data_IF_200304649341
#
_entry.id   IF_200304649341
#
_cell.length_a   1.000
_cell.length_b   1.000
_cell.length_c   1.000
_cell.angle_alpha   90.00
_cell.angle_beta   90.00
_cell.angle_gamma   90.00
#
_symmetry.space_group_name_H-M   'P 1'
#
loop_
_entity.id
_entity.type
_entity.pdbx_description
1 polymer ?
#
# COMPACT_ATOMS: atom_id res chain seq x y z
N UNK A 1 21.50 -7.22 -6.89
CA UNK A 1 20.46 -6.46 -6.83
C UNK A 1 19.24 -7.17 -6.51
N UNK A 2 18.32 -7.01 -5.40
CA UNK A 2 16.99 -7.48 -5.60
C UNK A 2 16.74 -6.53 -4.98
N UNK A 3 15.25 -6.69 -5.64
CA UNK A 3 14.10 -5.71 -4.88
C UNK A 3 13.09 -6.56 -4.38
N UNK A 4 13.04 -6.11 -2.85
CA UNK A 4 11.90 -6.48 -1.84
C UNK A 4 10.74 -5.78 -1.56
N UNK A 5 9.80 -6.48 -1.03
CA UNK A 5 8.84 -5.85 -0.89
C UNK A 5 8.22 -6.34 0.47
N UNK A 6 7.62 -5.70 1.12
CA UNK A 6 6.82 -5.40 2.47
C UNK A 6 5.81 -4.19 2.69
N UNK A 7 4.73 -4.93 3.55
CA UNK A 7 3.17 -4.23 3.88
C UNK A 7 2.60 -4.17 5.65
N UNK A 8 2.12 -3.51 5.96
CA UNK A 8 1.50 -3.86 6.87
C UNK A 8 2.01 -4.01 8.20
N UNK A 9 3.33 -2.78 8.33
CA UNK A 9 4.02 -3.10 9.30
C UNK A 9 3.70 -2.54 10.98
N UNK A 10 2.49 -1.72 10.74
CA UNK A 10 1.88 -2.03 12.31
C UNK A 10 3.04 -1.74 13.28
N UNK A 11 3.64 -0.84 13.18
CA UNK A 11 4.84 -0.01 13.95
C UNK A 11 4.31 1.10 15.25
N UNK A 12 2.98 0.96 15.35
CA UNK A 12 2.68 1.50 17.26
C UNK A 12 2.81 0.05 18.06
N UNK A 13 2.33 -1.36 17.52
CA UNK A 13 2.98 -2.36 18.11
C UNK A 13 4.65 -2.63 18.39
N UNK A 14 4.49 -2.73 19.80
CA UNK A 14 6.06 -2.75 20.39
C UNK A 14 6.78 -4.37 19.30
N UNK A 15 5.65 -5.10 19.67
CA UNK A 15 6.40 -6.26 18.67
C UNK A 15 7.14 -6.44 17.55
N UNK A 16 6.21 -5.47 16.32
CA UNK A 16 6.87 -5.48 15.30
C UNK A 16 7.88 -4.61 14.82
N UNK A 17 7.53 -3.23 15.89
CA UNK A 17 8.59 -2.46 16.07
C UNK A 17 9.98 -2.97 16.40
N UNK A 18 10.13 -3.87 17.78
CA UNK A 18 11.27 -4.44 17.81
C UNK A 18 12.25 -4.97 16.73
N UNK A 19 11.12 -5.90 15.92
CA UNK A 19 11.48 -6.63 14.69
C UNK A 19 11.85 -5.82 13.63
N UNK A 20 11.37 -4.26 13.24
CA UNK A 20 11.99 -3.82 12.96
C UNK A 20 13.85 -3.24 12.86
N UNK A 21 13.60 -3.06 14.42
CA UNK A 21 15.36 -2.75 15.03
C UNK A 21 16.15 -4.09 14.45
N UNK A 22 15.65 -4.97 14.84
CA UNK A 22 16.64 -6.40 14.61
C UNK A 22 16.91 -6.43 13.43
N UNK A 23 15.84 -5.85 12.27
CA UNK A 23 16.48 -6.26 10.55
C UNK A 23 17.54 -5.99 10.46
N UNK A 24 18.32 -6.89 10.05
CA UNK A 24 19.72 -6.83 9.41
C UNK A 24 19.77 -5.97 7.71
N UNK A 25 20.77 -5.05 8.11
CA UNK A 25 21.05 -4.21 6.64
C UNK A 25 21.29 -4.99 5.49
N UNK A 26 21.04 -4.43 4.52
CA UNK A 26 20.64 -5.04 2.82
C UNK A 26 21.46 -4.42 1.94
N UNK A 27 22.44 -3.65 2.00
CA UNK A 27 23.66 -3.38 0.89
C UNK A 27 23.40 -3.44 -0.14
N UNK A 28 23.16 -2.37 -1.39
CA UNK A 28 23.05 -3.00 -2.66
C UNK A 28 21.36 -3.34 -3.28
N UNK A 29 20.91 -3.28 -2.26
CA UNK A 29 18.84 -3.64 -2.26
C UNK A 29 17.87 -2.93 -2.44
N UNK A 30 16.91 -3.06 -2.84
CA UNK A 30 16.02 -1.97 -3.01
C UNK A 30 14.73 -2.54 -2.02
N UNK A 31 13.86 -1.77 -1.34
CA UNK A 31 12.51 -2.25 -1.06
C UNK A 31 11.19 -1.10 -1.29
N UNK A 32 9.98 -1.84 -0.99
CA UNK A 32 8.85 -1.48 -1.19
C UNK A 32 8.00 -1.16 -0.27
N UNK A 33 7.60 -0.34 0.57
CA UNK A 33 6.64 -0.43 1.55
C UNK A 33 5.39 0.53 0.88
N UNK A 34 4.26 -1.01 1.26
CA UNK A 34 2.88 -0.72 0.13
C UNK A 34 1.97 -0.80 1.79
N UNK A 35 2.12 0.26 2.33
CA UNK A 35 1.39 0.94 3.03
C UNK A 35 1.37 0.29 4.39
N UNK A 36 0.67 0.92 5.22
CA UNK A 36 0.55 0.30 6.40
C UNK A 36 1.50 0.57 7.43
N UNK A 37 2.46 1.53 7.73
CA UNK A 37 3.25 1.57 8.26
C UNK A 37 3.28 1.74 9.66
N UNK A 38 2.44 2.57 10.03
CA UNK A 38 1.62 2.91 11.32
C UNK A 38 0.79 4.35 11.23
N UNK A 39 0.11 4.89 12.33
CA UNK A 39 -1.41 6.15 12.91
C UNK A 39 -0.13 6.54 12.87
N UNK A 40 0.76 6.67 14.17
CA UNK A 40 1.53 8.22 14.31
C UNK A 40 2.65 8.34 13.09
N UNK A 41 2.55 9.97 13.24
CA UNK A 41 3.87 10.46 12.12
C UNK A 41 5.20 10.05 13.14
N UNK A 42 5.52 10.25 14.18
CA UNK A 42 6.36 9.57 14.53
C UNK A 42 6.86 8.15 14.68
N UNK A 43 6.36 7.49 14.50
CA UNK A 43 5.71 5.68 13.84
C UNK A 43 6.04 5.58 12.56
N UNK A 44 5.35 6.13 11.66
CA UNK A 44 5.89 6.28 10.56
C UNK A 44 7.40 6.79 10.36
N UNK A 45 7.35 7.85 10.93
CA UNK A 45 9.23 8.50 10.45
C UNK A 45 10.17 7.36 10.83
N UNK A 46 9.54 7.01 12.13
CA UNK A 46 10.55 5.79 12.64
C UNK A 46 11.12 4.55 11.47
N UNK A 47 9.69 4.25 11.16
CA UNK A 47 9.68 3.34 9.98
C UNK A 47 10.37 3.52 9.03
N UNK A 48 10.25 4.93 8.16
CA UNK A 48 10.97 5.47 6.68
C UNK A 48 12.43 5.60 7.57
N UNK A 49 12.94 5.99 8.54
CA UNK A 49 14.23 6.46 8.95
C UNK A 49 15.26 4.51 8.67
N UNK A 50 14.74 3.78 9.43
CA UNK A 50 15.12 2.36 9.72
C UNK A 50 15.44 1.57 8.12
N UNK A 51 14.46 1.62 7.51
CA UNK A 51 14.30 1.33 5.92
C UNK A 51 15.00 2.11 5.15
N UNK A 52 15.23 3.40 5.53
CA UNK A 52 16.11 4.01 4.56
C UNK A 52 17.80 3.76 5.00
N UNK A 53 17.84 3.68 6.27
CA UNK A 53 19.08 3.09 7.02
C UNK A 53 19.76 2.05 6.21
N UNK A 54 18.54 0.95 5.86
CA UNK A 54 19.02 -0.12 5.44
C UNK A 54 18.91 -0.93 4.12
N UNK A 55 18.60 0.02 2.95
CA UNK A 55 18.10 -0.76 1.99
C UNK A 55 18.77 0.80 0.87
N UNK A 56 19.44 0.76 -0.22
CA UNK A 56 19.86 1.97 -0.93
C UNK A 56 18.80 2.70 -1.55
N UNK A 57 17.49 2.14 -1.65
CA UNK A 57 16.39 2.85 -2.09
C UNK A 57 15.10 2.25 -2.05
N UNK A 58 14.55 2.87 -1.11
CA UNK A 58 12.91 2.96 -1.36
C UNK A 58 11.87 3.41 -1.58
N UNK A 59 10.89 3.22 -1.66
CA UNK A 59 9.51 2.80 -2.53
C UNK A 59 8.29 2.91 -1.43
N UNK A 60 7.61 4.24 -1.02
CA UNK A 60 6.40 4.17 -0.35
C UNK A 60 5.12 4.47 -0.55
N UNK A 61 3.97 3.35 -1.10
CA UNK A 61 2.57 3.73 -1.04
C UNK A 61 2.00 3.98 -0.04
N UNK A 62 1.19 4.81 0.21
CA UNK A 62 0.10 5.08 1.35
C UNK A 62 -0.97 3.78 1.56
N UNK A 63 -0.85 3.04 3.66
CA UNK A 63 -1.98 2.44 3.38
C UNK A 63 -3.30 3.29 4.49
N UNK A 64 -4.37 2.58 4.56
CA UNK A 64 -5.63 3.72 5.05
C UNK A 64 -5.00 3.60 6.39
N UNK A 65 -4.18 2.96 7.59
CA UNK A 65 -3.34 3.18 8.59
C UNK A 65 -2.88 4.73 8.97
N UNK A 66 -1.63 4.70 7.63
CA UNK A 66 -0.84 5.96 7.58
C UNK A 66 -1.62 7.23 7.41
N UNK A 67 -3.13 7.17 6.97
CA UNK A 67 -3.76 8.20 6.50
C UNK A 67 -4.84 7.99 7.92
N UNK A 68 -5.11 7.43 8.67
CA UNK A 68 -5.49 7.55 10.49
C UNK A 68 -5.17 8.74 10.81
N UNK A 69 -6.05 9.91 11.56
CA UNK A 69 -6.40 10.99 12.04
C UNK A 69 -6.91 10.48 13.70
N UNK A 70 -5.97 10.00 14.25
CA UNK A 70 -6.59 9.68 15.52
C UNK A 70 -6.34 10.46 16.87
N UNK A 71 -7.23 11.47 17.12
CA UNK A 71 -6.76 11.84 18.79
C UNK A 71 -6.28 11.28 19.81
N UNK A 72 -5.46 12.07 20.37
CA UNK A 72 -4.25 11.80 21.58
C UNK A 72 -4.21 12.56 22.14
N UNK A 73 -4.25 12.64 23.59
CA UNK A 73 -3.51 13.29 24.66
C UNK A 73 -2.73 14.31 24.10
N UNK A 74 -1.68 14.24 23.58
CA UNK A 74 -0.48 14.70 23.11
C UNK A 74 -0.50 14.82 21.81
N UNK A 75 -1.98 14.97 21.18
CA UNK A 75 -1.86 15.55 19.67
C UNK A 75 -3.72 15.39 19.76
N UNK A 76 -4.21 16.09 20.31
CA UNK A 76 -5.27 16.83 20.24
C UNK A 76 -6.37 16.84 18.73
N UNK A 77 -5.84 17.69 17.81
CA UNK A 77 -6.11 17.94 16.93
C UNK A 77 -5.01 17.42 15.56
N UNK A 78 -5.12 15.87 15.19
CA UNK A 78 -4.24 15.68 14.82
C UNK A 78 -4.56 15.83 13.04
N UNK A 79 -2.99 16.27 11.82
CA UNK A 79 -3.53 16.31 10.40
C UNK A 79 -4.37 15.58 9.74
N UNK A 80 -5.14 15.74 9.43
CA UNK A 80 -5.92 15.09 8.56
C UNK A 80 -6.13 15.04 7.15
N UNK A 81 -6.65 14.24 6.50
CA UNK A 81 -7.37 14.16 4.79
C UNK A 81 -6.08 14.14 4.00
N UNK A 82 -6.37 14.87 3.01
CA UNK A 82 -5.23 15.29 2.02
C UNK A 82 -3.76 16.03 2.88
N UNK A 83 -4.29 17.08 3.24
CA UNK A 83 -3.47 17.79 4.11
C UNK A 83 -2.25 16.54 4.68
N UNK A 84 -2.84 15.61 5.64
CA UNK A 84 -1.89 14.69 6.28
C UNK A 84 -1.28 13.76 4.95
N UNK A 85 -1.68 13.67 4.05
CA UNK A 85 -0.75 12.41 2.96
C UNK A 85 -0.12 13.34 2.22
N UNK A 86 -0.14 14.66 2.48
CA UNK A 86 1.10 15.47 1.62
C UNK A 86 2.27 15.60 2.74
N UNK A 87 1.87 15.95 4.02
CA UNK A 87 2.71 15.89 5.38
C UNK A 87 3.75 14.60 5.21
N UNK A 88 3.07 13.22 4.65
CA UNK A 88 3.73 12.36 4.92
C UNK A 88 4.62 11.98 3.46
N UNK A 89 4.32 12.31 2.54
CA UNK A 89 5.02 12.56 1.29
C UNK A 89 6.19 13.54 1.78
N UNK A 90 5.83 14.72 2.27
CA UNK A 90 7.17 15.22 2.32
C UNK A 90 8.15 14.79 3.62
N UNK A 91 7.81 14.03 4.84
CA UNK A 91 8.24 13.66 5.60
C UNK A 91 9.43 12.67 5.10
N UNK A 92 8.79 11.45 4.01
CA UNK A 92 9.13 10.45 3.29
C UNK A 92 10.04 11.13 1.90
N UNK A 93 10.19 11.98 1.26
CA UNK A 93 11.14 12.84 0.46
C UNK A 93 12.48 13.09 1.36
N UNK A 94 12.08 14.06 2.61
CA UNK A 94 13.05 14.30 3.37
C UNK A 94 14.51 13.03 3.79
N UNK A 95 13.46 11.87 3.75
CA UNK A 95 14.21 10.59 4.12
C UNK A 95 15.16 9.86 2.45
N UNK A 96 14.33 10.39 1.61
CA UNK A 96 15.22 10.04 0.20
C UNK A 96 14.21 9.02 0.00
N UNK A 97 12.86 8.94 0.41
CA UNK A 97 12.23 8.00 0.20
C UNK A 97 11.31 8.05 -1.26
N UNK A 98 10.91 7.15 -2.24
CA UNK A 98 10.20 7.94 -3.29
C UNK A 98 8.72 7.61 -3.24
N UNK A 99 8.37 8.25 -3.11
CA UNK A 99 6.49 8.41 -3.17
C UNK A 99 5.84 8.32 -4.34
N UNK A 100 4.18 8.17 -4.03
CA UNK A 100 3.58 7.91 -5.40
C UNK A 100 3.45 9.81 -5.63
N UNK A 101 3.93 10.49 -5.50
CA UNK A 101 4.27 12.21 -5.61
C UNK A 101 5.53 12.55 -7.14
N UNK A 102 6.27 11.36 -6.79
CA UNK A 102 7.73 12.03 -7.46
C UNK A 102 7.67 10.94 -8.60
N UNK A 103 8.77 11.31 -9.69
CA UNK A 103 9.09 10.57 -10.88
C UNK A 103 9.45 9.45 -10.51
N UNK A 104 8.66 8.34 -11.31
CA UNK A 104 8.62 7.17 -10.96
C UNK A 104 10.27 6.76 -11.43
N UNK A 105 10.94 5.49 -10.95
CA UNK A 105 12.38 5.24 -10.61
C UNK A 105 12.27 3.71 -11.86
N UNK A 106 12.97 4.18 -12.83
CA UNK A 106 13.37 2.83 -13.61
C UNK A 106 14.74 2.02 -13.40
N UNK A 107 14.31 0.90 -12.79
CA UNK A 107 15.53 -0.39 -13.27
C UNK A 107 15.91 -0.75 -14.80
N UNK A 108 16.95 -0.18 -15.35
CA UNK A 108 17.45 -0.36 -16.33
C UNK A 108 17.04 -2.12 -16.99
N UNK A 109 17.21 -2.64 -18.14
CA UNK A 109 16.92 -3.92 -18.40
C UNK A 109 18.20 -4.51 -18.41
N UNK A 110 17.98 -5.97 -17.54
CA UNK A 110 18.82 -7.09 -17.61
C UNK A 110 18.83 -8.09 -19.08
N UNK A 111 19.53 -8.30 -19.21
CA UNK A 111 20.53 -9.37 -20.37
C UNK A 111 19.20 -9.53 -21.52
N UNK A 112 18.62 -8.26 -22.50
CA UNK A 112 17.84 -8.37 -23.55
C UNK A 112 16.73 -7.71 -22.55
N UNK A 113 16.12 -8.06 -21.27
CA UNK A 113 14.68 -7.75 -20.74
C UNK A 113 14.50 -6.66 -20.84
N UNK A 114 13.37 -5.85 -21.19
CA UNK A 114 12.79 -4.50 -20.82
C UNK A 114 13.23 -3.85 -19.85
N UNK A 115 13.58 -2.82 -19.90
CA UNK A 115 13.25 -1.79 -18.25
C UNK A 115 11.94 -1.98 -17.46
N UNK A 116 12.00 -1.79 -16.08
CA UNK A 116 11.05 -1.93 -14.93
C UNK A 116 10.93 -0.87 -14.48
N UNK A 117 9.83 -0.01 -14.59
CA UNK A 117 9.54 1.14 -14.02
C UNK A 117 8.80 0.98 -12.58
N UNK A 118 8.94 1.35 -11.31
CA UNK A 118 8.41 1.22 -10.35
C UNK A 118 7.60 2.37 -10.07
N UNK A 119 6.00 1.96 -10.05
CA UNK A 119 4.98 2.73 -9.91
C UNK A 119 4.68 2.59 -7.96
N UNK A 120 4.68 3.51 -7.46
CA UNK A 120 3.94 3.62 -6.17
C UNK A 120 2.56 4.26 -6.70
N UNK A 121 1.87 3.96 -5.91
CA UNK A 121 0.25 4.24 -6.00
C UNK A 121 -0.21 4.94 -4.62
N UNK A 122 -1.25 5.86 -4.94
CA UNK A 122 -2.21 5.65 -4.08
C UNK A 122 -3.64 6.42 -4.56
N UNK A 123 -4.16 5.50 -4.80
CA UNK A 123 -5.56 4.85 -5.10
C UNK A 123 -6.65 4.90 -4.32
N UNK A 124 -6.82 5.01 -2.89
CA UNK A 124 -7.79 4.58 -1.86
C UNK A 124 -8.72 3.81 -2.38
N UNK A 125 -10.24 3.62 -2.00
CA UNK A 125 -10.88 2.91 -2.03
C UNK A 125 -12.53 3.34 -2.64
N UNK A 126 -13.58 3.46 -3.27
CA UNK A 126 -14.64 4.15 -3.76
C UNK A 126 -15.93 2.94 -3.78
N UNK A 127 -15.83 1.88 -2.41
CA UNK A 127 -17.01 0.92 -2.16
C UNK A 127 -17.52 -0.08 -3.12
N UNK A 128 -16.90 0.23 -4.56
CA UNK A 128 -17.18 -0.70 -5.70
C UNK A 128 -16.73 -1.57 -5.39
N UNK A 129 -16.08 -2.63 -4.79
CA UNK A 129 -16.12 -4.00 -4.30
C UNK A 129 -16.97 -4.36 -3.60
N UNK A 130 -18.38 -3.87 -3.48
CA UNK A 130 -19.07 -4.41 -3.10
C UNK A 130 -20.42 -5.22 -3.58
N UNK A 131 -20.51 -6.15 -3.12
CA UNK A 131 -21.71 -7.34 -3.79
C UNK A 131 -22.65 -6.14 -4.09
N UNK A 132 -23.21 -6.25 -5.82
CA UNK A 132 -23.84 -5.80 -6.51
C UNK A 132 -25.23 -5.54 -6.20
N UNK A 133 -26.03 -6.61 -5.51
CA UNK A 133 -27.27 -6.49 -4.70
C UNK A 133 -27.04 -5.11 -3.89
N UNK A 134 -25.85 -4.81 -3.28
CA UNK A 134 -25.73 -3.32 -1.85
C UNK A 134 -25.66 -2.12 -2.68
N UNK A 135 -26.61 -1.43 -2.42
CA UNK A 135 -26.95 0.21 -3.12
C UNK A 135 -25.29 1.00 -1.85
N UNK A 136 -24.70 1.48 -3.09
CA UNK A 136 -23.78 2.56 -2.49
C UNK A 136 -23.65 2.68 -1.18
N UNK A 137 -24.98 3.67 -0.76
CA UNK A 137 -25.29 4.25 0.45
C UNK A 137 -25.70 3.39 1.54
N UNK A 138 -26.12 2.15 1.09
CA UNK A 138 -26.32 0.88 2.42
C UNK A 138 -25.38 0.23 2.93
N UNK A 139 -23.97 0.18 1.74
CA UNK A 139 -22.32 -0.74 2.20
C UNK A 139 -22.04 -0.44 3.82
N UNK A 140 -21.96 0.82 4.00
CA UNK A 140 -21.62 0.44 5.67
C UNK A 140 -22.78 -0.02 6.63
N UNK A 141 -24.15 0.15 6.23
CA UNK A 141 -24.72 -0.38 7.33
C UNK A 141 -24.87 -1.95 7.02
N UNK A 142 -25.11 -2.33 5.93
CA UNK A 142 -24.56 -3.86 5.07
C UNK A 142 -23.97 -4.62 6.15
N UNK A 143 -22.57 -4.00 5.70
CA UNK A 143 -21.57 -4.44 6.70
C UNK A 143 -21.74 -4.75 8.21
N UNK A 144 -22.36 -3.86 8.96
CA UNK A 144 -22.67 -3.59 10.48
C UNK A 144 -23.42 -4.82 10.44
N UNK A 145 -24.48 -5.16 10.13
CA UNK A 145 -25.55 -6.35 10.16
C UNK A 145 -24.46 -7.71 10.76
N UNK A 146 -23.72 -8.06 10.04
CA UNK A 146 -22.14 -8.85 10.53
C UNK A 146 -21.25 -8.55 11.35
N UNK A 147 -21.31 -7.18 12.02
CA UNK A 147 -20.74 -6.70 13.02
C UNK A 147 -19.23 -6.44 12.00
N UNK A 148 -19.21 -6.00 11.33
CA UNK A 148 -17.88 -5.43 10.23
C UNK A 148 -18.31 -4.25 10.05
N UNK A 149 -17.27 -3.73 10.69
CA UNK A 149 -16.65 -2.09 10.50
C UNK A 149 -15.44 -1.86 10.40
N UNK A 150 -15.09 -1.14 9.36
CA UNK A 150 -13.79 -0.75 9.22
C UNK A 150 -13.38 1.04 9.76
N UNK A 151 -12.16 0.66 10.77
CA UNK A 151 -11.89 1.62 11.31
C UNK A 151 -11.98 3.21 10.69
N UNK A 152 -11.67 3.13 9.50
CA UNK A 152 -11.95 4.13 7.94
C UNK A 152 -12.53 5.31 8.05
N UNK A 153 -14.05 4.46 8.74
CA UNK A 153 -15.07 5.43 8.90
C UNK A 153 -14.70 6.18 9.65
N UNK A 154 -14.12 6.04 10.78
CA UNK A 154 -14.33 7.57 11.93
C UNK A 154 -12.47 8.18 11.66
N UNK A 155 -11.68 7.17 11.42
CA UNK A 155 -10.04 8.54 11.24
C UNK A 155 -10.02 8.38 10.06
N UNK A 156 -9.84 7.99 8.79
CA UNK A 156 -9.78 8.20 7.53
C UNK A 156 -11.00 9.11 6.98
N UNK A 157 -10.01 10.66 7.34
CA UNK A 157 -10.77 11.88 6.62
C UNK A 157 -10.56 12.01 5.13
N UNK A 158 -11.41 12.58 4.91
CA UNK A 158 -11.39 12.71 2.83
C UNK A 158 -10.88 14.38 3.09
N UNK A 159 -10.99 15.24 3.66
CA UNK A 159 -10.94 16.69 3.35
C UNK A 159 -9.90 16.54 2.51
N UNK A 160 -10.06 17.46 1.47
CA UNK A 160 -11.31 18.83 1.11
C UNK A 160 -12.14 17.99 0.27
N UNK A 161 -12.27 16.31 -0.24
CA UNK A 161 -13.13 16.01 -0.97
C UNK A 161 -14.24 15.93 -0.56
N UNK A 162 -15.21 15.57 -1.11
CA UNK A 162 -16.82 15.96 -0.83
C UNK A 162 -16.93 13.98 0.16
N UNK A 163 -15.73 13.15 -0.32
CA UNK A 163 -16.09 11.60 0.01
C UNK A 163 -15.06 10.95 -0.28
N UNK A 164 -14.98 10.24 0.64
CA UNK A 164 -13.70 8.64 0.52
C UNK A 164 -13.99 8.55 -1.24
N UNK A 165 -14.63 8.13 -1.90
CA UNK A 165 -15.17 7.98 -3.28
C UNK A 165 -14.76 9.13 -3.94
N UNK A 166 -15.05 10.28 -3.61
CA UNK A 166 -14.49 11.21 -4.67
C UNK A 166 -12.94 11.66 -4.11
N UNK A 167 -12.21 11.31 -3.19
CA UNK A 167 -11.09 11.09 -3.05
C UNK A 167 -10.49 10.24 -4.09
N UNK A 168 -10.66 9.16 -3.73
CA UNK A 168 -10.47 8.05 -4.29
C UNK A 168 -10.42 7.90 -6.53
N UNK A 169 -11.70 8.95 -6.61
CA UNK A 169 -11.59 8.99 -7.86
C UNK A 169 -10.72 10.10 -8.21
N UNK A 170 -10.14 10.81 -7.82
CA UNK A 170 -9.62 11.70 -8.25
C UNK A 170 -7.89 11.67 -7.94
N UNK A 171 -7.85 10.50 -6.98
CA UNK A 171 -6.79 9.78 -7.09
C UNK A 171 -6.21 8.91 -8.26
N UNK A 172 -6.96 8.14 -8.75
CA UNK A 172 -7.58 7.05 -9.93
C UNK A 172 -6.93 8.40 -11.17
N UNK A 173 -7.37 9.09 -11.29
CA UNK A 173 -7.45 10.39 -12.51
C UNK A 173 -6.06 10.27 -12.61
N UNK A 174 -5.79 11.33 -10.99
CA UNK A 174 -4.08 11.81 -11.09
C UNK A 174 -3.31 10.19 -11.49
N UNK A 175 -3.72 9.32 -10.96
CA UNK A 175 -2.56 7.56 -11.27
C UNK A 175 -2.14 7.59 -12.69
N UNK A 176 -3.96 7.74 -13.39
CA UNK A 176 -3.66 7.39 -14.87
C UNK A 176 -3.25 8.23 -15.47
N UNK A 177 -3.25 9.73 -15.66
CA UNK A 177 -2.42 10.77 -16.02
C UNK A 177 -1.16 10.18 -16.18
N UNK A 178 0.24 9.82 -14.83
CA UNK A 178 1.05 9.39 -14.65
C UNK A 178 1.68 7.98 -15.05
N UNK A 179 1.16 6.87 -15.05
CA UNK A 179 0.95 6.21 -15.64
C UNK A 179 0.89 5.33 -17.15
N UNK A 180 0.31 6.73 -17.68
CA UNK A 180 0.52 6.76 -19.16
C UNK A 180 1.54 7.65 -19.80
N UNK A 181 1.93 8.49 -18.94
CA UNK A 181 3.75 8.89 -19.37
C UNK A 181 4.85 8.12 -19.43
N UNK A 182 4.76 6.82 -18.82
CA UNK A 182 5.22 5.37 -19.08
C UNK A 182 5.79 4.71 -19.78
N UNK A 183 7.07 5.01 -20.64
CA UNK A 183 7.20 4.49 -21.97
C UNK A 183 6.70 3.35 -22.82
N UNK A 184 6.46 2.73 -23.48
CA UNK A 184 5.42 1.65 -24.12
C UNK A 184 6.38 0.39 -24.05
N UNK A 185 7.87 0.66 -23.91
CA UNK A 185 8.89 0.07 -24.27
C UNK A 185 9.23 -0.64 -22.63
N UNK A 186 9.08 -0.07 -21.42
CA UNK A 186 9.00 -0.36 -20.21
C UNK A 186 7.55 -1.32 -19.90
N UNK A 187 7.97 -2.27 -19.00
CA UNK A 187 6.71 -2.99 -18.01
C UNK A 187 6.86 -2.38 -16.62
N UNK A 188 5.72 -2.27 -16.07
CA UNK A 188 5.98 -1.87 -14.83
C UNK A 188 5.56 -2.52 -13.75
N UNK A 189 6.03 -2.19 -12.18
CA UNK A 189 5.96 -3.02 -10.98
C UNK A 189 5.25 -1.64 -10.50
N UNK A 190 3.67 -2.21 -10.16
CA UNK A 190 2.48 -1.03 -9.91
C UNK A 190 2.75 -1.65 -8.11
N UNK A 191 2.33 -0.81 -7.43
CA UNK A 191 2.65 -0.57 -5.90
C UNK A 191 1.01 0.27 -5.68
N UNK A 192 0.45 0.05 -5.00
CA UNK A 192 -0.78 0.07 -4.11
C UNK A 192 -1.02 -0.60 -2.91
N UNK A 193 -1.71 -0.22 -1.38
CA UNK A 193 -2.17 -1.19 -0.43
C UNK A 193 -2.64 -1.86 -0.63
N UNK A 194 -4.15 -0.97 -1.53
CA UNK A 194 -5.09 -1.63 -1.94
C UNK A 194 -4.85 -3.16 -2.76
N UNK A 195 -5.42 -4.11 -3.46
CA UNK A 195 -5.66 -4.61 -4.10
C UNK A 195 -6.23 -4.10 -5.44
N UNK A 196 -5.67 -4.23 -6.57
CA UNK A 196 -6.36 -3.49 -7.85
C UNK A 196 -7.01 -4.34 -8.72
N UNK A 197 -7.50 -5.94 -8.43
CA UNK A 197 -8.41 -6.18 -8.34
C UNK A 197 -9.38 -7.11 -7.43
N UNK A 198 -10.60 -7.08 -8.10
CA UNK A 198 -11.81 -7.29 -6.30
C UNK A 198 -11.58 -9.11 -6.52
N UNK A 199 -11.51 -9.61 -7.22
CA UNK A 199 -11.37 -10.91 -7.69
C UNK A 199 -10.09 -11.46 -6.35
N UNK A 200 -8.63 -10.99 -6.25
CA UNK A 200 -7.41 -10.94 -5.40
C UNK A 200 -8.26 -10.68 -3.67
N UNK A 201 -9.71 -10.38 -3.38
CA UNK A 201 -9.77 -9.85 -2.25
C UNK A 201 -10.44 -11.09 -1.89
N UNK A 202 -9.69 -12.07 -1.04
CA UNK A 202 -9.56 -13.44 -0.44
C UNK A 202 -9.85 -13.65 0.86
N UNK A 203 -10.99 -12.41 1.56
CA UNK A 203 -11.12 -12.88 3.06
C UNK A 203 -12.40 -13.66 3.66
N UNK A 204 -12.35 -14.63 3.76
CA UNK A 204 -13.69 -15.47 3.73
C UNK A 204 -14.12 -15.49 5.34
N UNK A 205 -13.42 -15.11 6.09
CA UNK A 205 -13.56 -15.00 7.73
C UNK A 205 -14.19 -13.50 7.87
N UNK A 206 -14.22 -12.22 7.33
CA UNK A 206 -14.12 -11.21 6.59
C UNK A 206 -15.51 -10.57 5.37
N UNK A 207 -15.95 -11.39 4.73
CA UNK A 207 -16.05 -10.74 3.39
C UNK A 207 -16.96 -10.05 2.73
N UNK A 208 -17.57 -9.19 4.65
CA UNK A 208 -18.42 -7.77 3.96
C UNK A 208 -17.43 -6.88 4.42
N UNK A 209 -16.57 -6.64 4.39
CA UNK A 209 -15.13 -5.78 4.67
C UNK A 209 -14.08 -5.69 3.32
N UNK A 210 -14.82 -6.08 2.11
CA UNK A 210 -14.56 -6.38 1.10
C UNK A 210 -14.46 -4.85 0.24
N UNK A 211 -15.56 -3.71 0.61
CA UNK A 211 -16.22 -2.34 0.05
C UNK A 211 -14.95 -1.61 0.43
N UNK A 212 -13.88 -2.03 1.92
CA UNK A 212 -13.49 -0.82 1.71
C UNK A 212 -11.81 -1.26 1.20
N UNK A 213 -11.53 -2.50 0.46
CA UNK A 213 -10.39 -3.18 -0.50
C UNK A 213 -9.72 -2.51 -1.76
N UNK A 214 -10.32 -1.58 -2.25
CA UNK A 214 -10.43 -1.46 -3.84
C UNK A 214 -10.75 -0.74 -4.13
N UNK A 215 -11.23 -0.52 -5.46
CA UNK A 215 -11.99 0.36 -6.94
C UNK A 215 -12.45 -0.37 -7.93
N UNK A 216 -13.20 -0.66 -8.58
CA UNK A 216 -13.12 -1.47 -9.71
C UNK A 216 -12.54 -0.30 -11.17
N UNK A 217 -12.29 0.34 -10.62
CA UNK A 217 -11.58 1.86 -11.53
C UNK A 217 -10.32 1.32 -12.46
N UNK A 218 -10.04 0.31 -11.55
CA UNK A 218 -8.72 -0.35 -11.81
C UNK A 218 -8.10 -1.78 -12.27
N UNK A 219 -9.53 -2.59 -12.72
CA UNK A 219 -9.60 -4.11 -13.27
C UNK A 219 -8.24 -3.96 -14.10
N UNK A 220 -8.12 -3.22 -14.89
CA UNK A 220 -7.58 -3.71 -16.58
C UNK A 220 -6.13 -2.77 -16.16
N UNK A 221 -5.54 -2.29 -14.94
CA UNK A 221 -4.21 -1.97 -15.36
C UNK A 221 -3.27 -2.83 -15.01
N UNK A 222 -3.26 -3.47 -14.55
CA UNK A 222 -2.47 -4.76 -15.22
C UNK A 222 -1.77 -5.56 -16.41
N UNK A 223 -2.45 -4.89 -17.24
CA UNK A 223 -2.50 -5.23 -18.60
C UNK A 223 -2.36 -3.62 -19.35
N UNK A 224 -3.52 -2.79 -18.98
CA UNK A 224 -3.33 -1.30 -19.88
C UNK A 224 -1.81 -1.14 -19.09
N UNK A 225 -1.03 -0.87 -18.33
CA UNK A 225 -0.10 -0.65 -17.95
C UNK A 225 1.54 -1.48 -17.88
N UNK A 226 1.01 -2.94 -18.40
CA UNK A 226 1.93 -3.89 -18.74
C UNK A 226 2.79 -4.14 -17.62
N UNK A 227 1.90 -4.72 -16.64
CA UNK A 227 2.32 -4.59 -15.38
C UNK A 227 3.28 -6.01 -15.36
N UNK A 228 4.97 -6.41 -14.73
CA UNK A 228 5.33 -7.23 -14.24
C UNK A 228 4.81 -7.78 -13.33
N UNK A 229 5.09 -7.28 -12.11
CA UNK A 229 4.00 -7.51 -10.75
C UNK A 229 3.40 -6.47 -10.27
N UNK A 230 2.43 -6.79 -9.33
CA UNK A 230 1.75 -5.96 -8.86
C UNK A 230 1.96 -6.24 -7.52
N UNK A 231 2.01 -5.30 -6.48
CA UNK A 231 2.58 -5.22 -5.16
C UNK A 231 1.33 -4.58 -4.49
N UNK A 232 0.59 -5.52 -3.35
CA UNK A 232 -0.35 -4.66 -2.43
C UNK A 232 -0.15 -5.62 -0.91
N UNK A 233 -0.63 -4.77 -0.15
CA UNK A 233 -0.78 -5.18 1.39
C UNK A 233 -2.64 -5.25 1.50
N UNK A 234 -3.06 -4.75 3.15
CA UNK A 234 -4.35 -4.32 3.52
C UNK A 234 -5.09 -5.81 3.85
N UNK A 235 -4.97 -6.70 3.19
CA UNK A 235 -5.34 -8.17 3.22
C UNK A 235 -4.86 -8.42 4.60
N UNK A 236 -4.31 -8.49 5.15
CA UNK A 236 -3.27 -9.20 5.97
C UNK A 236 -3.55 -10.97 5.81
N UNK A 237 -3.21 -10.81 4.58
CA UNK A 237 -3.17 -12.52 3.97
C UNK A 237 -2.12 -12.75 2.93
N UNK A 238 -0.97 -12.77 3.12
CA UNK A 238 0.42 -12.86 2.16
C UNK A 238 -0.01 -13.95 1.62
N UNK A 239 -0.09 -14.24 0.21
CA UNK A 239 0.31 -14.58 -1.03
C UNK A 239 0.90 -14.25 -2.00
N UNK A 240 0.58 -14.95 -2.81
CA UNK A 240 0.97 -15.03 -4.22
C UNK A 240 0.02 -15.74 -5.59
N UNK A 241 -0.29 -15.01 -6.05
CA UNK A 241 -0.97 -14.73 -7.00
C UNK A 241 -0.76 -14.80 -8.51
N UNK A 242 -1.29 -15.42 -9.79
CA UNK A 242 -0.92 -15.43 -11.21
C UNK A 242 -2.73 -15.15 -11.72
N UNK A 243 -2.48 -14.03 -12.68
CA UNK A 243 -3.88 -13.66 -12.96
C UNK A 243 -3.37 -13.56 -14.28
N UNK A 244 -4.01 -13.83 -15.73
CA UNK A 244 -3.70 -13.37 -17.06
C UNK A 244 -1.72 -13.06 -17.09
N UNK A 245 -1.33 -13.80 -16.62
CA UNK A 245 0.33 -13.87 -16.78
C UNK A 245 0.77 -12.76 -15.90
N UNK A 246 0.09 -12.48 -15.24
CA UNK A 246 1.03 -10.82 -14.26
C UNK A 246 1.09 -11.45 -12.96
N UNK A 247 2.03 -11.44 -11.91
CA UNK A 247 2.31 -11.76 -10.70
C UNK A 247 1.73 -10.60 -9.72
N UNK A 248 0.54 -11.38 -8.71
CA UNK A 248 0.44 -10.16 -7.96
C UNK A 248 0.55 -10.65 -6.31
N UNK A 249 1.30 -9.88 -6.17
CA UNK A 249 1.92 -10.62 -4.82
C UNK A 249 0.82 -9.48 -3.82
N UNK A 250 0.48 -10.08 -2.29
CA UNK A 250 -0.05 -9.49 -1.26
C UNK A 250 1.34 -9.36 0.10
N UNK A 251 2.08 -8.91 0.61
CA UNK A 251 3.13 -8.34 0.83
C UNK A 251 3.30 -8.55 2.51
N UNK A 252 1.76 -8.62 2.60
CA UNK A 252 1.30 -8.30 4.36
C UNK A 252 2.59 -8.97 5.33
N UNK A 253 3.25 -8.12 6.17
CA UNK A 253 3.34 -8.80 7.67
C UNK A 253 2.31 -9.15 8.58
N UNK A 254 1.78 -8.05 8.58
CA UNK A 254 0.04 -8.04 9.77
C UNK A 254 0.59 -7.84 11.06
N UNK A 255 -0.37 -8.07 12.15
CA UNK A 255 -0.53 -7.61 13.46
C UNK A 255 0.36 -9.08 13.96
N UNK A 256 0.64 -8.84 15.36
CA UNK A 256 1.91 -9.86 15.88
C UNK A 256 1.28 -11.20 15.66
N UNK A 257 0.19 -11.59 16.20
CA UNK A 257 -0.88 -12.65 16.10
C UNK A 257 -0.73 -13.43 14.73
N UNK A 258 -0.56 -12.55 13.42
CA UNK A 258 -0.52 -13.08 12.37
C UNK A 258 0.84 -13.41 11.19
N UNK A 259 1.74 -13.47 12.26
CA UNK A 259 3.48 -14.02 11.95
C UNK A 259 4.34 -14.55 13.03
N UNK A 260 5.17 -15.40 12.27
CA UNK A 260 6.03 -15.88 12.95
C UNK A 260 7.32 -15.55 13.59
N UNK A 261 7.10 -14.83 14.71
CA UNK A 261 8.27 -13.86 15.23
C UNK A 261 9.56 -14.96 15.13
N UNK A 262 9.72 -16.26 15.56
CA UNK A 262 11.16 -16.71 15.82
C UNK A 262 11.83 -16.62 14.11
N UNK A 263 11.39 -16.10 13.12
CA UNK A 263 11.71 -16.18 11.48
C UNK A 263 12.22 -14.72 11.48
N UNK A 264 12.12 -13.57 12.24
CA UNK A 264 12.22 -12.47 12.21
C UNK A 264 11.72 -11.66 11.21
N UNK A 265 11.70 -10.82 10.61
CA UNK A 265 11.19 -9.93 9.80
C UNK A 265 11.62 -10.25 8.57
N UNK A 266 12.80 -10.07 8.14
CA UNK A 266 13.74 -10.14 6.97
C UNK A 266 12.99 -11.62 6.42
N UNK A 267 12.94 -12.49 7.04
CA UNK A 267 12.27 -13.34 6.52
C UNK A 267 10.77 -13.44 5.40
N UNK A 268 10.21 -12.51 6.11
CA UNK A 268 9.06 -11.55 5.02
C UNK A 268 9.26 -10.93 4.46
N UNK A 269 10.44 -10.52 3.78
CA UNK A 269 10.77 -9.52 2.76
C UNK A 269 10.30 -10.79 1.56
N UNK A 270 9.38 -9.92 0.86
CA UNK A 270 9.07 -10.82 -0.77
C UNK A 270 10.51 -10.28 -1.94
N UNK A 271 10.68 -10.91 -1.66
CA UNK A 271 11.30 -10.59 -3.30
C UNK A 271 10.77 -10.87 -4.96
N UNK A 272 10.59 -9.04 -5.36
CA UNK A 272 10.01 -8.89 -6.69
C UNK A 272 10.53 -9.29 -7.39
N UNK A 273 11.72 -8.46 -7.74
CA UNK A 273 12.76 -8.95 -8.76
C UNK A 273 14.43 -9.46 -8.28
N UNK A 274 14.96 -10.42 -9.03
CA UNK A 274 16.95 -10.39 -8.52
C UNK A 274 17.53 -10.43 -9.45
N UNK A 275 18.26 -9.56 -9.77
CA UNK A 275 19.61 -8.95 -10.52
C UNK A 275 21.03 -9.78 -9.75
#
# INVERSE_FOLDING_TARGET
>A
MKLFAISDLHLSGEINRQAVRDMPAFPGDWLILAGDVAEKFSDIQFGFEEMARRFDKVFWAPGNHDLWAIRRDNDPDPLRGEARYHALVEMARSLGIHTPEDPYVTLDGHQGAQPLTVAPLFVLYDYSFRPSHVSRDNVVAWAKEKRMACGDEFFLHHEPHDSRDAWCAARVDYSLKRLSEIPDNHRTILVNHFPLREELVHIPRAPRFSPWCGTKQTEDWHHRFRAHTIVSGHLHIRRSDQLDGVNFEEVSLGYPKQWDQKRGLAAYLREIVSR
#
